data_IF_401671424634
#
_entry.id   IF_401671424634
#
_cell.length_a   1.000
_cell.length_b   1.000
_cell.length_c   1.000
_cell.angle_alpha   90.00
_cell.angle_beta   90.00
_cell.angle_gamma   90.00
#
_symmetry.space_group_name_H-M   'P 1'
#
loop_
_entity.id
_entity.type
_entity.pdbx_description
1 polymer ?
#
# COMPACT_ATOMS: atom_id res chain seq x y z
N UNK A 1 -14.94 46.21 28.00
CA UNK A 1 -15.15 45.21 26.49
C UNK A 1 -15.32 44.27 26.45
N UNK A 2 -16.21 43.22 26.00
CA UNK A 2 -15.70 41.75 25.63
C UNK A 2 -14.94 41.56 24.86
N UNK A 3 -13.60 41.77 25.40
CA UNK A 3 -12.09 41.14 24.95
C UNK A 3 -12.49 39.64 24.59
N UNK A 4 -13.11 38.84 25.07
CA UNK A 4 -12.96 37.60 24.93
C UNK A 4 -13.80 36.76 23.40
N UNK A 5 -14.22 38.26 23.10
CA UNK A 5 -15.35 37.81 21.81
C UNK A 5 -13.82 37.71 20.56
N UNK A 6 -13.25 38.96 20.86
CA UNK A 6 -11.86 38.90 19.95
C UNK A 6 -10.55 38.43 19.91
N UNK A 7 -10.42 37.91 21.18
CA UNK A 7 -10.04 36.77 21.31
C UNK A 7 -10.09 35.63 20.22
N UNK A 8 -11.13 35.06 20.56
CA UNK A 8 -12.17 33.53 19.42
C UNK A 8 -11.74 34.24 17.97
N UNK A 9 -11.71 35.24 17.77
CA UNK A 9 -12.08 35.98 16.60
C UNK A 9 -10.54 35.92 15.76
N UNK A 10 -9.55 36.42 16.76
CA UNK A 10 -7.69 36.14 16.23
C UNK A 10 -7.88 34.54 15.72
N UNK A 11 -7.87 33.73 16.59
CA UNK A 11 -8.05 32.18 15.87
C UNK A 11 -8.59 32.53 14.82
N UNK A 12 -9.93 32.84 14.90
CA UNK A 12 -10.63 32.14 13.70
C UNK A 12 -10.10 32.51 11.98
N UNK A 13 -9.41 34.08 12.42
CA UNK A 13 -9.13 34.49 11.53
C UNK A 13 -7.58 34.08 10.15
N UNK A 14 -6.76 33.12 11.49
CA UNK A 14 -5.91 32.24 11.13
C UNK A 14 -5.96 31.14 10.48
N UNK A 15 -7.13 30.60 10.72
CA UNK A 15 -8.08 29.59 10.36
C UNK A 15 -9.25 29.85 8.90
N UNK A 16 -8.76 30.89 8.59
CA UNK A 16 -9.94 31.47 7.39
C UNK A 16 -11.37 31.40 7.85
N UNK A 17 -11.69 31.12 9.17
CA UNK A 17 -13.29 30.73 9.66
C UNK A 17 -14.40 32.10 9.63
N UNK A 18 -13.36 33.10 9.50
CA UNK A 18 -14.40 35.05 9.77
C UNK A 18 -14.64 35.00 8.60
N UNK A 19 -16.05 35.52 8.57
CA UNK A 19 -16.67 36.46 7.60
C UNK A 19 -16.53 37.31 7.44
N UNK A 20 -16.89 38.15 6.11
CA UNK A 20 -16.21 39.47 5.66
C UNK A 20 -16.04 40.47 6.70
N UNK A 21 -17.68 40.54 7.26
CA UNK A 21 -18.29 41.27 8.25
C UNK A 21 -17.59 41.10 9.82
N UNK A 22 -17.70 40.25 10.13
CA UNK A 22 -16.42 39.94 11.30
C UNK A 22 -15.24 40.01 11.47
N UNK A 23 -14.69 40.31 10.00
CA UNK A 23 -13.09 40.53 9.99
C UNK A 23 -13.03 42.27 9.70
N UNK A 24 -14.07 42.71 9.18
CA UNK A 24 -13.92 44.27 9.96
C UNK A 24 -14.20 45.15 11.17
N UNK A 25 -15.25 44.28 11.40
CA UNK A 25 -14.60 44.33 12.93
C UNK A 25 -14.15 44.10 13.87
N UNK A 26 -13.15 42.91 13.84
CA UNK A 26 -11.61 42.76 14.26
C UNK A 26 -10.86 44.04 13.68
N UNK A 27 -10.51 44.23 12.85
CA UNK A 27 -9.94 45.24 12.18
C UNK A 27 -10.14 46.02 13.19
N UNK A 28 -11.17 46.91 12.95
CA UNK A 28 -11.48 48.20 13.29
C UNK A 28 -11.65 47.66 15.49
N UNK A 29 -11.80 46.66 16.12
CA UNK A 29 -11.37 46.37 17.56
C UNK A 29 -9.55 46.32 17.50
N UNK A 30 -8.91 46.02 16.74
CA UNK A 30 -7.28 46.10 16.69
C UNK A 30 -6.53 47.54 16.60
N UNK A 31 -7.75 48.68 16.04
CA UNK A 31 -7.29 49.60 16.35
C UNK A 31 -7.45 50.60 17.44
N UNK A 32 -8.06 50.13 18.53
CA UNK A 32 -8.61 50.94 19.55
C UNK A 32 -8.51 50.01 20.79
N UNK A 33 -7.79 48.86 21.01
CA UNK A 33 -7.48 47.40 21.56
C UNK A 33 -5.94 47.29 21.80
N UNK A 34 -5.33 47.90 22.51
CA UNK A 34 -3.54 47.49 22.62
C UNK A 34 -3.64 45.93 22.65
N UNK A 35 -4.49 45.03 23.73
CA UNK A 35 -4.30 43.93 24.02
C UNK A 35 -4.47 42.75 23.28
N UNK A 36 -5.58 42.86 22.64
CA UNK A 36 -5.86 42.05 21.27
C UNK A 36 -5.32 42.74 20.27
N UNK A 37 -4.28 43.40 19.96
CA UNK A 37 -3.22 43.99 18.75
C UNK A 37 -2.09 43.22 19.37
N UNK A 38 -1.34 43.34 20.43
CA UNK A 38 -0.36 42.18 20.99
C UNK A 38 -0.78 40.53 21.10
N UNK A 39 -2.20 40.28 20.95
CA UNK A 39 -2.38 38.59 20.79
C UNK A 39 -2.74 38.52 18.90
N UNK A 40 -2.67 39.54 18.26
CA UNK A 40 -2.64 39.06 16.96
C UNK A 40 -1.48 39.06 16.58
N UNK A 41 -0.55 40.01 16.66
CA UNK A 41 0.80 39.86 16.78
C UNK A 41 2.14 38.76 16.92
N UNK A 42 1.70 38.62 18.13
CA UNK A 42 2.31 37.14 18.46
C UNK A 42 1.69 35.79 17.97
N UNK A 43 0.23 35.72 17.30
CA UNK A 43 0.32 34.38 16.18
C UNK A 43 0.77 34.76 14.96
N UNK A 44 0.52 36.00 14.66
CA UNK A 44 0.66 36.25 13.15
C UNK A 44 2.36 36.11 13.17
N UNK A 45 3.30 36.42 14.44
CA UNK A 45 4.98 35.72 14.20
C UNK A 45 5.05 34.13 14.35
N UNK A 46 4.40 33.75 14.40
CA UNK A 46 3.98 32.17 15.05
C UNK A 46 3.42 31.60 13.43
N UNK A 47 2.95 32.32 13.13
CA UNK A 47 2.50 31.50 11.25
C UNK A 47 3.48 31.94 10.46
N UNK A 48 4.59 33.45 10.35
CA UNK A 48 5.42 33.47 9.65
C UNK A 48 6.52 32.52 9.79
N UNK A 49 6.87 31.79 11.12
CA UNK A 49 7.41 30.46 11.37
C UNK A 49 7.30 29.30 10.34
N UNK A 50 6.43 29.27 11.14
CA UNK A 50 5.28 27.68 10.53
C UNK A 50 5.85 28.46 8.90
N UNK A 51 5.18 28.82 8.42
CA UNK A 51 5.36 29.41 6.50
C UNK A 51 6.97 29.08 6.22
N UNK A 52 7.90 29.21 7.36
CA UNK A 52 9.62 29.38 6.81
C UNK A 52 9.58 28.10 7.26
N UNK A 53 9.19 27.33 7.80
CA UNK A 53 9.34 25.67 7.99
C UNK A 53 7.97 24.52 7.22
N UNK A 54 8.11 25.34 6.02
CA UNK A 54 7.54 24.51 4.92
C UNK A 54 8.22 22.72 4.79
N UNK A 55 7.44 22.30 5.63
CA UNK A 55 8.03 20.54 4.87
C UNK A 55 8.33 20.49 3.71
N UNK A 56 9.43 19.97 3.32
CA UNK A 56 9.02 19.89 1.58
C UNK A 56 7.55 18.80 1.53
N UNK A 57 6.86 19.07 0.36
CA UNK A 57 6.05 18.33 0.33
C UNK A 57 6.14 17.60 -0.68
N UNK A 58 6.71 15.91 -0.89
CA UNK A 58 6.93 15.18 -1.11
C UNK A 58 6.58 14.96 -2.56
N UNK A 59 7.59 15.40 -3.75
CA UNK A 59 7.32 15.35 -4.91
C UNK A 59 6.24 14.52 -5.97
N UNK A 60 5.64 14.44 -6.44
CA UNK A 60 4.74 13.39 -7.23
C UNK A 60 6.24 12.25 -8.16
N UNK A 61 7.31 12.61 -8.31
CA UNK A 61 8.00 11.57 -8.81
C UNK A 61 8.39 10.85 -7.58
N UNK A 62 8.42 11.06 -6.21
CA UNK A 62 8.32 10.29 -5.05
C UNK A 62 7.50 9.45 -4.83
N UNK A 63 6.05 9.67 -5.58
CA UNK A 63 5.20 8.57 -5.06
C UNK A 63 4.99 7.98 -6.64
N UNK A 64 5.39 8.49 -7.44
CA UNK A 64 5.21 7.42 -8.55
C UNK A 64 6.54 6.10 -8.27
N UNK A 65 7.52 6.82 -7.80
CA UNK A 65 8.65 5.38 -7.57
C UNK A 65 8.37 4.76 -6.17
N UNK A 66 7.66 5.39 -5.24
CA UNK A 66 7.11 4.06 -4.25
C UNK A 66 6.34 3.35 -5.20
N UNK A 67 4.82 3.82 -5.92
CA UNK A 67 4.10 2.59 -6.41
C UNK A 67 4.47 1.70 -7.16
N UNK A 68 5.46 2.33 -8.07
CA UNK A 68 5.90 1.02 -8.80
C UNK A 68 6.87 0.19 -8.14
N UNK A 69 7.23 0.57 -6.94
CA UNK A 69 8.42 -0.82 -6.64
C UNK A 69 7.48 -1.73 -5.86
N UNK A 70 6.21 -1.13 -5.17
CA UNK A 70 5.62 -2.17 -3.99
C UNK A 70 4.44 -2.39 -5.00
N UNK A 71 3.94 -2.12 -5.87
CA UNK A 71 3.11 -2.66 -6.57
C UNK A 71 3.33 -4.15 -7.70
N UNK A 72 4.72 -4.02 -8.26
CA UNK A 72 5.11 -4.75 -8.80
C UNK A 72 5.85 -6.27 -8.37
N UNK A 73 5.79 -5.40 -7.14
CA UNK A 73 6.59 -6.97 -6.10
C UNK A 73 5.46 -7.42 -5.65
N UNK A 74 4.22 -6.58 -5.08
CA UNK A 74 3.55 -7.35 -4.57
C UNK A 74 2.79 -8.67 -5.92
N UNK A 75 2.01 -8.06 -6.68
CA UNK A 75 1.30 -8.89 -7.87
C UNK A 75 2.41 -9.64 -7.88
N UNK A 76 3.18 -9.65 -8.14
CA UNK A 76 4.27 -11.11 -9.11
C UNK A 76 4.34 -12.31 -7.59
N UNK A 77 4.99 -11.76 -6.73
CA UNK A 77 4.48 -12.97 -5.33
C UNK A 77 3.02 -13.03 -4.87
N UNK A 78 1.96 -12.65 -5.18
CA UNK A 78 0.40 -13.27 -4.71
C UNK A 78 0.41 -13.98 -6.20
N UNK A 79 0.57 -13.43 -7.15
CA UNK A 79 0.44 -14.41 -9.00
C UNK A 79 0.80 -15.86 -8.44
N UNK A 80 2.11 -15.87 -7.92
CA UNK A 80 2.65 -17.06 -7.84
C UNK A 80 2.12 -17.80 -6.24
N UNK A 81 1.82 -17.59 -5.56
CA UNK A 81 1.58 -18.22 -4.16
C UNK A 81 -0.08 -18.76 -4.74
N UNK A 82 -0.90 -18.13 -5.66
CA UNK A 82 -2.05 -17.85 -5.78
C UNK A 82 -1.94 -19.21 -7.17
N UNK A 83 -1.15 -18.86 -7.63
CA UNK A 83 -0.71 -20.13 -8.82
C UNK A 83 -0.51 -21.73 -8.22
N UNK A 84 0.24 -21.60 -7.45
CA UNK A 84 0.97 -22.69 -6.81
C UNK A 84 -0.21 -23.47 -6.24
N UNK A 85 -0.93 -22.76 -5.00
CA UNK A 85 -2.32 -23.00 -4.45
C UNK A 85 -3.44 -23.92 -5.39
N UNK A 86 -3.69 -23.08 -6.23
CA UNK A 86 -4.84 -23.45 -7.11
C UNK A 86 -4.31 -24.83 -7.92
N UNK A 87 -3.00 -24.86 -8.68
CA UNK A 87 -2.13 -26.05 -8.90
C UNK A 87 -2.63 -27.24 -8.02
N UNK A 88 -2.14 -27.22 -6.93
CA UNK A 88 -2.16 -28.38 -5.52
C UNK A 88 -3.25 -28.67 -5.53
N UNK A 89 -4.39 -27.58 -5.48
CA UNK A 89 -5.79 -28.10 -5.23
C UNK A 89 -6.12 -28.89 -6.64
N UNK A 90 -6.19 -28.08 -7.81
CA UNK A 90 -6.98 -29.15 -8.46
C UNK A 90 -6.08 -30.41 -9.00
N UNK A 91 -4.72 -30.99 -8.86
CA UNK A 91 -4.30 -31.67 -8.83
C UNK A 91 -4.33 -32.58 -7.86
N UNK A 92 -4.86 -32.22 -6.47
CA UNK A 92 -5.71 -32.98 -5.72
C UNK A 92 -6.64 -33.88 -5.46
N UNK A 93 -7.78 -32.71 -6.48
CA UNK A 93 -8.83 -32.95 -6.84
C UNK A 93 -9.13 -33.72 -8.32
N UNK A 94 -7.66 -34.15 -9.03
CA UNK A 94 -7.73 -34.54 -10.34
C UNK A 94 -7.44 -36.20 -9.85
N UNK A 95 -6.59 -36.20 -8.78
CA UNK A 95 -5.89 -37.63 -8.24
C UNK A 95 -7.03 -37.81 -7.37
N UNK A 96 -7.71 -37.56 -6.95
CA UNK A 96 -9.09 -37.45 -6.12
C UNK A 96 -9.97 -38.79 -6.98
N UNK A 97 -10.64 -37.31 -8.05
CA UNK A 97 -11.49 -38.50 -9.13
C UNK A 97 -10.44 -39.46 -9.69
N UNK A 98 -9.90 -39.79 -10.35
CA UNK A 98 -8.63 -40.67 -10.84
C UNK A 98 -8.72 -42.09 -9.52
N UNK A 99 -8.37 -41.76 -8.19
CA UNK A 99 -8.70 -42.90 -7.08
C UNK A 99 -9.86 -43.27 -7.43
N UNK A 100 -10.73 -42.85 -7.53
CA UNK A 100 -11.88 -42.81 -7.52
C UNK A 100 -12.79 -43.27 -8.53
N UNK A 101 -11.99 -43.22 -9.83
CA UNK A 101 -12.46 -44.29 -11.33
C UNK A 101 -11.51 -45.86 -10.91
N UNK A 102 -10.81 -44.99 -11.00
CA UNK A 102 -9.62 -46.72 -10.57
C UNK A 102 -9.84 -47.74 -9.48
N UNK A 103 -10.99 -47.34 -8.38
CA UNK A 103 -11.58 -48.19 -7.15
C UNK A 103 -12.66 -48.71 -7.75
N UNK A 104 -13.31 -48.21 -8.64
CA UNK A 104 -14.83 -48.59 -9.52
C UNK A 104 -14.49 -49.67 -10.21
N UNK A 105 -13.49 -49.55 -11.18
CA UNK A 105 -12.76 -50.74 -11.85
C UNK A 105 -11.80 -52.15 -11.15
N UNK A 106 -12.74 -53.39 -11.49
CA UNK A 106 -11.98 -54.10 -11.05
C UNK A 106 -10.95 -54.63 -11.95
N UNK A 107 -10.74 -54.45 -13.26
CA UNK A 107 -9.43 -55.34 -14.16
C UNK A 107 -8.32 -54.69 -13.97
N UNK A 108 -8.08 -53.74 -13.63
CA UNK A 108 -6.62 -52.88 -13.32
C UNK A 108 -5.40 -53.21 -12.35
N UNK A 109 -4.78 -54.14 -13.01
CA UNK A 109 -3.29 -54.01 -12.04
C UNK A 109 -3.07 -53.90 -10.91
N UNK A 110 -3.00 -53.52 -9.84
CA UNK A 110 -2.87 -53.03 -8.39
C UNK A 110 -1.16 -51.93 -8.67
N UNK A 111 -0.13 -52.70 -9.51
CA UNK A 111 0.75 -52.20 -10.05
C UNK A 111 0.67 -50.41 -10.73
N UNK A 112 0.03 -50.57 -11.98
CA UNK A 112 -0.49 -49.52 -12.65
C UNK A 112 -1.19 -48.13 -11.85
N UNK A 113 -1.89 -48.59 -10.85
CA UNK A 113 -2.49 -47.72 -10.18
C UNK A 113 -1.70 -47.06 -9.02
N UNK A 114 -0.51 -47.42 -8.38
CA UNK A 114 0.62 -46.89 -8.02
C UNK A 114 0.82 -46.22 -8.90
N UNK A 115 1.83 -47.00 -9.77
CA UNK A 115 2.62 -46.15 -10.95
C UNK A 115 2.10 -44.80 -11.51
N UNK A 116 0.96 -44.60 -11.91
CA UNK A 116 -0.26 -43.70 -12.40
C UNK A 116 0.23 -42.57 -11.23
N UNK A 117 -0.41 -43.06 -9.84
CA UNK A 117 -0.36 -41.83 -9.19
C UNK A 117 0.39 -41.04 -8.93
N UNK A 118 2.24 -41.88 -8.36
CA UNK A 118 3.35 -41.63 -8.25
C UNK A 118 3.89 -40.67 -9.51
N UNK A 119 3.75 -41.22 -10.66
CA UNK A 119 4.14 -40.34 -12.06
C UNK A 119 3.34 -39.20 -11.63
N UNK A 120 2.16 -39.35 -11.64
CA UNK A 120 0.82 -37.67 -12.01
C UNK A 120 1.95 -36.73 -10.77
N UNK A 121 1.97 -37.45 -9.57
CA UNK A 121 2.16 -36.56 -8.64
C UNK A 121 3.79 -36.36 -8.35
N UNK A 122 4.94 -37.00 -9.11
CA UNK A 122 6.15 -36.80 -9.86
C UNK A 122 6.42 -35.51 -10.70
N UNK A 123 5.49 -35.62 -11.32
CA UNK A 123 5.51 -34.36 -12.46
C UNK A 123 4.90 -33.24 -11.50
N UNK A 124 3.64 -33.30 -10.94
CA UNK A 124 3.60 -31.73 -9.98
C UNK A 124 4.73 -31.34 -9.77
N UNK A 125 5.23 -31.84 -8.77
CA UNK A 125 6.35 -31.41 -7.97
C UNK A 125 7.48 -30.92 -8.75
N UNK A 126 7.67 -31.75 -9.64
CA UNK A 126 8.74 -31.19 -11.04
C UNK A 126 8.26 -29.87 -11.37
N UNK A 127 6.91 -29.68 -11.65
CA UNK A 127 6.63 -28.06 -12.44
C UNK A 127 6.63 -27.98 -11.15
N UNK A 128 6.18 -27.72 -10.44
CA UNK A 128 5.55 -26.55 -9.47
C UNK A 128 7.54 -26.06 -8.75
N UNK A 129 8.37 -27.19 -8.57
CA UNK A 129 9.59 -26.92 -8.47
C UNK A 129 10.63 -26.30 -9.18
N UNK A 130 10.01 -26.69 -10.25
CA UNK A 130 10.57 -25.49 -11.99
C UNK A 130 10.48 -24.70 -11.82
N UNK A 131 9.17 -24.25 -12.16
CA UNK A 131 8.14 -22.81 -12.03
C UNK A 131 8.71 -21.91 -11.10
N UNK A 132 9.32 -22.39 -9.76
CA UNK A 132 9.28 -21.74 -8.73
C UNK A 132 11.18 -21.78 -8.85
N UNK A 133 11.91 -22.33 -9.20
CA UNK A 133 13.15 -22.13 -9.33
C UNK A 133 13.55 -21.52 -10.65
N UNK A 134 13.37 -21.37 -11.87
CA UNK A 134 13.76 -20.96 -13.22
C UNK A 134 13.18 -19.03 -13.06
N UNK A 135 11.98 -18.81 -11.98
CA UNK A 135 11.59 -17.90 -12.01
C UNK A 135 12.68 -16.44 -10.95
N UNK A 136 13.05 -17.49 -9.92
CA UNK A 136 14.41 -17.00 -9.08
C UNK A 136 15.59 -16.86 -9.58
N UNK A 137 15.97 -17.53 -10.37
CA UNK A 137 16.88 -17.28 -11.41
C UNK A 137 16.85 -16.05 -12.08
N UNK A 138 15.51 -15.63 -12.56
CA UNK A 138 15.58 -14.59 -14.02
C UNK A 138 15.93 -13.11 -12.78
N UNK A 139 15.43 -13.46 -11.65
CA UNK A 139 15.28 -12.21 -10.46
C UNK A 139 16.98 -11.85 -10.52
N UNK A 140 18.05 -12.99 -10.08
CA UNK A 140 19.39 -12.60 -9.74
C UNK A 140 20.12 -12.36 -10.86
N UNK A 141 19.96 -13.04 -12.16
CA UNK A 141 20.78 -12.18 -13.65
C UNK A 141 20.79 -9.99 -13.31
N UNK A 142 19.47 -9.94 -13.57
CA UNK A 142 19.42 -8.46 -13.60
C UNK A 142 20.20 -7.83 -12.35
N UNK A 143 20.74 -8.50 -11.29
CA UNK A 143 21.25 -7.85 -10.44
C UNK A 143 22.93 -7.63 -10.61
N UNK A 144 23.33 -8.50 -11.49
CA UNK A 144 25.04 -8.71 -11.90
C UNK A 144 24.93 -7.55 -12.95
N UNK A 145 24.26 -6.73 -13.80
CA UNK A 145 24.85 -5.53 -14.44
C UNK A 145 24.93 -4.04 -13.67
N UNK A 146 24.61 -4.03 -12.41
CA UNK A 146 24.66 -2.90 -11.72
C UNK A 146 25.84 -2.95 -10.83
N UNK A 147 27.10 -3.77 -11.20
CA UNK A 147 28.11 -3.29 -9.83
C UNK A 147 29.56 -3.64 -11.02
N UNK A 148 29.20 -3.23 -12.10
CA UNK A 148 30.90 -2.49 -12.84
C UNK A 148 30.67 -1.23 -13.37
#
# INVERSE_FOLDING_TARGET
>A
MKHKKYKEWISAYFDGALTPDQKRELVEHLKTCSECRREFEEMERFESLMAEVSLPHPSEEVWTMYWASVYNRLERRIGWILLSLGSIILLFYGAYQLVEGLIKDPDLPLLMKIGLLSFLGGVVVLLVSFLRERLFLRKRERYKEVEQ
#
